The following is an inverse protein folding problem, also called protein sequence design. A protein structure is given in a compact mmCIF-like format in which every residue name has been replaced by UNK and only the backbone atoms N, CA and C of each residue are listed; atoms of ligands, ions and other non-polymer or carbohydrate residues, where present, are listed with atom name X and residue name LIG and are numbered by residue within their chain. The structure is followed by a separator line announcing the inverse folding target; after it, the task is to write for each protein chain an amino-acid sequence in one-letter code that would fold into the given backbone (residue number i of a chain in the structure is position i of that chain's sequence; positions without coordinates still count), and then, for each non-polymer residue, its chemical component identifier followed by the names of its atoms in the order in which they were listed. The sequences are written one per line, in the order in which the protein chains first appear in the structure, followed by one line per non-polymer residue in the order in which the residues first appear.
data_IF_911384902000
#
_entry.id   IF_911384902000
#
_cell.length_a   1.000
_cell.length_b   1.000
_cell.length_c   1.000
_cell.angle_alpha   90.00
_cell.angle_beta   90.00
_cell.angle_gamma   90.00
#
_symmetry.space_group_name_H-M   'P 1'
#
loop_
_entity.id
_entity.type
_entity.pdbx_description
1 polymer ?
#
# COMPACT_ATOMS: atom_id res chain seq x y z
N UNK A 1 -7.75 3.97 17.20
CA UNK A 1 -8.31 5.02 16.30
C UNK A 1 -6.48 5.05 15.40
N UNK A 2 -6.76 5.66 14.24
CA UNK A 2 -5.27 5.56 13.21
C UNK A 2 -5.66 7.15 12.84
N UNK A 3 -4.66 7.61 12.76
CA UNK A 3 -4.34 9.24 11.40
C UNK A 3 -3.01 8.41 10.58
N UNK A 4 -2.60 8.39 9.74
CA UNK A 4 -1.36 7.79 9.23
C UNK A 4 -0.88 6.68 10.34
N UNK A 5 0.57 6.74 10.42
CA UNK A 5 0.86 5.71 11.46
C UNK A 5 0.94 5.51 12.71
N UNK A 6 0.26 6.69 13.00
CA UNK A 6 -0.14 7.30 14.68
C UNK A 6 -1.38 6.93 14.92
N UNK A 7 -1.04 6.10 16.03
CA UNK A 7 -2.74 5.77 16.55
C UNK A 7 -3.19 6.50 17.92
N UNK A 8 -3.86 6.94 18.35
CA UNK A 8 -4.86 7.64 19.20
C UNK A 8 -5.85 6.91 19.85
N UNK A 9 -5.94 7.47 21.10
CA UNK A 9 -7.11 6.89 22.51
C UNK A 9 -8.39 6.89 22.25
N UNK A 10 -8.41 8.47 21.97
CA UNK A 10 -9.75 9.13 21.74
C UNK A 10 -10.42 10.44 20.39
N UNK A 11 -11.21 10.92 20.38
CA UNK A 11 -11.36 11.52 19.19
C UNK A 11 -10.88 13.00 19.41
N UNK A 12 -10.98 13.41 21.07
CA UNK A 12 -10.11 14.26 21.88
C UNK A 12 -9.03 14.53 22.07
N UNK A 13 -8.31 13.16 21.74
CA UNK A 13 -6.35 13.23 20.70
C UNK A 13 -6.20 13.06 19.65
N UNK A 14 -6.95 14.27 18.20
CA UNK A 14 -7.11 14.75 17.15
C UNK A 14 -7.56 16.09 17.10
N UNK A 15 -7.12 17.05 16.47
CA UNK A 15 -7.79 18.00 15.94
C UNK A 15 -7.24 18.51 14.33
N UNK A 16 -8.19 19.63 14.14
CA UNK A 16 -7.55 19.82 12.65
C UNK A 16 -7.26 21.57 12.92
N UNK A 17 -6.22 21.89 12.31
CA UNK A 17 -5.66 23.52 12.81
C UNK A 17 -5.74 23.92 10.82
N UNK A 18 -6.65 24.83 11.12
CA UNK A 18 -6.83 25.64 9.73
C UNK A 18 -6.50 26.99 10.15
N UNK A 19 -5.76 27.19 8.82
CA UNK A 19 -4.94 29.13 8.79
C UNK A 19 -5.45 28.97 7.05
N UNK A 20 -6.88 29.36 6.91
CA UNK A 20 -7.23 29.36 5.61
C UNK A 20 -7.53 28.30 5.61
N UNK A 21 -7.00 27.86 3.88
CA UNK A 21 -6.88 26.58 3.11
C UNK A 21 -6.01 26.01 3.39
N UNK A 22 -5.48 26.18 4.21
CA UNK A 22 -4.17 25.60 4.53
C UNK A 22 -4.45 24.55 5.97
N UNK A 23 -4.41 23.51 6.30
CA UNK A 23 -4.58 22.39 6.71
C UNK A 23 -3.20 21.68 7.49
N UNK A 24 -3.72 21.19 8.58
CA UNK A 24 -2.77 20.72 10.06
C UNK A 24 -3.40 19.52 10.35
N UNK A 25 -3.30 18.40 10.39
CA UNK A 25 -3.45 17.66 11.59
C UNK A 25 -2.63 17.33 12.48
N UNK A 26 -3.17 17.66 14.33
CA UNK A 26 -2.40 17.60 15.57
C UNK A 26 -3.01 16.31 15.68
N UNK A 27 -1.98 15.23 16.13
CA UNK A 27 -2.55 13.91 16.97
C UNK A 27 -1.51 13.86 18.29
N UNK A 28 -2.25 13.12 19.59
CA UNK A 28 -1.50 13.64 20.18
C UNK A 28 -1.41 11.49 20.60
N UNK A 29 -0.37 11.05 20.13
CA UNK A 29 0.00 9.43 19.93
C UNK A 29 0.12 8.94 20.67
N UNK A 30 -0.65 8.14 20.83
CA UNK A 30 -0.17 6.93 22.18
C UNK A 30 0.64 5.58 22.07
N UNK A 31 0.82 5.46 20.73
CA UNK A 31 1.30 4.19 19.98
C UNK A 31 1.75 4.36 18.36
N UNK A 32 2.70 4.02 17.64
CA UNK A 32 3.35 3.80 16.46
C UNK A 32 2.67 2.74 15.69
N UNK A 33 2.25 2.58 14.41
CA UNK A 33 2.01 1.69 13.89
C UNK A 33 3.14 1.60 12.69
N UNK A 34 4.42 0.75 12.57
CA UNK A 34 5.29 0.46 11.70
C UNK A 34 4.80 -0.95 10.91
N UNK A 35 3.95 -0.79 10.26
CA UNK A 35 3.59 -1.50 9.28
C UNK A 35 2.78 -2.65 9.50
N UNK A 36 1.98 -2.91 10.92
CA UNK A 36 1.43 -3.79 11.17
C UNK A 36 1.92 -4.26 12.69
N UNK A 37 2.73 -3.49 12.91
CA UNK A 37 3.63 -3.34 14.57
C UNK A 37 3.46 -2.18 15.44
N UNK A 38 2.32 -2.62 16.11
CA UNK A 38 2.41 -1.07 17.07
C UNK A 38 3.23 -1.69 18.08
N UNK A 39 3.67 -0.66 18.30
CA UNK A 39 4.68 -0.06 19.58
C UNK A 39 4.47 1.01 20.33
N UNK A 40 4.83 1.06 21.06
CA UNK A 40 4.16 2.27 22.68
C UNK A 40 5.64 3.24 22.53
N UNK A 41 6.55 2.64 21.90
CA UNK A 41 8.47 3.45 21.73
C UNK A 41 8.13 4.43 20.81
N UNK A 42 7.32 4.94 20.31
CA UNK A 42 7.03 6.47 19.85
C UNK A 42 6.07 7.07 19.64
N UNK A 43 5.35 7.55 21.00
CA UNK A 43 4.37 8.43 21.51
C UNK A 43 4.60 9.75 21.45
N UNK A 44 3.81 10.90 21.63
CA UNK A 44 3.78 12.29 21.68
C UNK A 44 2.87 12.73 21.01
N UNK A 45 2.98 14.41 20.84
CA UNK A 45 2.67 15.06 19.13
C UNK A 45 2.94 14.88 17.98
N UNK A 46 2.29 14.67 16.87
CA UNK A 46 2.58 14.45 15.98
C UNK A 46 2.07 15.30 15.17
N UNK A 47 2.52 16.31 14.28
CA UNK A 47 2.09 17.38 13.35
C UNK A 47 1.99 17.14 11.64
N UNK A 48 0.81 16.96 11.27
CA UNK A 48 0.31 16.41 10.26
C UNK A 48 0.25 17.36 9.18
N UNK A 49 0.97 17.42 7.70
CA UNK A 49 0.84 18.52 6.48
C UNK A 49 -0.31 18.06 5.96
N UNK A 50 -1.55 18.40 5.69
CA UNK A 50 -2.46 17.75 5.07
C UNK A 50 -2.62 18.25 3.54
N UNK A 51 -2.10 19.38 3.55
CA UNK A 51 -2.00 19.96 2.03
C UNK A 51 -1.03 19.01 1.18
N UNK A 52 -0.13 18.76 2.20
CA UNK A 52 0.98 18.33 0.87
C UNK A 52 1.49 16.81 1.75
N UNK A 53 0.73 16.02 2.40
CA UNK A 53 0.64 14.71 3.16
C UNK A 53 1.93 14.63 3.50
N UNK A 54 2.97 15.03 4.27
CA UNK A 54 3.80 14.89 4.95
C UNK A 54 3.59 15.32 6.45
N UNK A 55 4.54 14.73 7.18
CA UNK A 55 4.89 15.02 8.25
C UNK A 55 5.52 16.09 9.10
N UNK A 56 5.22 17.16 9.35
CA UNK A 56 5.97 18.20 10.13
C UNK A 56 6.95 18.07 11.24
N UNK A 57 6.29 17.20 12.05
CA UNK A 57 7.34 17.12 13.26
C UNK A 57 6.46 15.87 13.73
N UNK A 58 7.23 14.85 14.33
CA UNK A 58 6.88 13.97 15.02
C UNK A 58 7.60 13.73 16.69
N UNK A 59 6.58 12.94 17.76
CA UNK A 59 7.05 12.67 19.11
C UNK A 59 7.95 13.42 19.70
N UNK A 60 7.17 15.00 19.79
CA UNK A 60 6.86 15.68 20.73
C UNK A 60 6.82 16.16 21.52
N UNK A 61 7.62 16.39 22.53
CA UNK A 61 7.28 15.34 24.30
C UNK A 61 7.42 14.59 23.95
N UNK A 62 8.14 13.10 23.54
CA UNK A 62 8.06 11.78 23.60
C UNK A 62 8.44 11.24 25.33
N UNK A 63 7.16 9.93 25.26
CA UNK A 63 7.71 9.69 26.34
C UNK A 63 7.00 8.21 26.51
N UNK A 64 7.65 7.36 26.73
CA UNK A 64 8.05 5.74 27.01
C UNK A 64 6.88 5.34 27.84
N UNK A 65 5.80 5.34 27.19
CA UNK A 65 4.73 4.94 28.34
C UNK A 65 3.60 5.70 28.15
N UNK A 66 2.95 6.04 29.60
CA UNK A 66 1.36 7.14 28.93
C UNK A 66 1.51 8.02 29.21
N UNK A 67 1.22 8.76 28.17
CA UNK A 67 1.09 10.45 27.87
C UNK A 67 0.89 11.34 29.05
N UNK A 68 1.51 11.67 29.53
CA UNK A 68 2.00 12.75 30.97
C UNK A 68 0.99 14.16 30.47
N UNK A 69 0.95 14.77 31.89
CA UNK A 69 0.27 15.68 31.49
C UNK A 69 0.29 17.72 30.66
N UNK A 70 1.68 16.86 30.59
CA UNK A 70 2.41 17.90 30.14
C UNK A 70 2.03 17.97 28.23
N UNK A 71 1.96 16.62 27.97
CA UNK A 71 1.94 16.57 26.43
C UNK A 71 0.69 16.93 26.39
N UNK A 72 -0.81 16.92 27.33
CA UNK A 72 -1.89 17.01 26.97
C UNK A 72 -2.14 18.48 26.74
N UNK A 73 -1.39 19.54 28.05
CA UNK A 73 -1.49 21.07 28.19
C UNK A 73 -1.04 21.58 26.51
N UNK A 74 -0.01 20.87 26.34
CA UNK A 74 0.64 21.56 24.91
C UNK A 74 -0.09 20.55 23.71
N UNK A 75 -0.67 19.75 23.88
CA UNK A 75 -1.57 19.52 22.58
C UNK A 75 -2.91 20.14 22.33
N UNK A 76 -3.82 20.80 23.87
CA UNK A 76 -3.99 22.10 24.06
C UNK A 76 -3.61 23.21 23.94
N UNK A 77 -2.58 23.72 23.39
CA UNK A 77 -2.42 24.92 23.48
C UNK A 77 -2.03 25.29 22.19
N UNK A 78 -1.62 24.55 21.37
CA UNK A 78 -1.61 24.04 19.57
C UNK A 78 -3.19 24.64 18.91
N UNK A 79 -4.43 24.43 19.51
CA UNK A 79 -5.45 24.66 19.25
C UNK A 79 -5.68 26.46 18.91
N UNK A 80 -4.80 26.88 20.04
CA UNK A 80 -5.13 28.59 19.66
C UNK A 80 -3.96 29.75 19.23
N UNK A 81 -3.06 28.72 18.61
CA UNK A 81 -1.80 29.22 18.60
C UNK A 81 -2.41 29.79 16.85
N UNK A 82 -1.90 31.76 16.80
CA UNK A 82 -2.12 31.96 15.43
C UNK A 82 -0.81 31.38 14.41
N UNK A 83 -0.77 31.69 12.98
CA UNK A 83 0.04 31.34 12.14
C UNK A 83 1.71 31.10 12.75
N UNK A 84 2.08 32.78 12.99
CA UNK A 84 3.11 33.14 13.63
C UNK A 84 3.37 31.66 14.79
N UNK A 85 2.61 32.24 15.54
CA UNK A 85 2.82 31.01 16.67
C UNK A 85 3.22 29.90 16.54
N UNK A 86 2.60 29.36 15.93
CA UNK A 86 2.78 27.83 14.88
C UNK A 86 3.93 27.72 14.34
N UNK A 87 4.19 28.32 13.33
CA UNK A 87 5.48 28.01 12.82
C UNK A 87 6.57 28.76 13.39
N UNK A 88 6.58 29.18 14.51
CA UNK A 88 7.79 29.27 15.34
C UNK A 88 7.91 28.45 16.63
N UNK A 89 6.84 27.96 16.97
CA UNK A 89 6.45 26.96 17.30
C UNK A 89 7.07 24.78 17.01
N UNK A 90 6.63 25.39 15.76
CA UNK A 90 7.06 24.12 14.94
C UNK A 90 8.68 23.98 14.81
N UNK A 91 9.33 25.46 13.96
CA UNK A 91 10.61 25.55 13.91
C UNK A 91 11.44 25.57 15.23
N UNK A 92 10.91 25.62 16.52
CA UNK A 92 11.86 25.64 17.47
C UNK A 92 11.63 24.15 17.96
N UNK A 93 10.89 23.18 17.67
CA UNK A 93 10.72 21.63 17.92
C UNK A 93 12.51 21.02 17.13
N UNK A 94 12.95 20.36 18.00
CA UNK A 94 14.17 19.25 17.67
C UNK A 94 14.11 17.90 16.45
N UNK A 95 12.19 17.99 16.32
CA UNK A 95 11.77 17.27 15.46
C UNK A 95 10.99 17.57 14.34
N UNK A 96 11.44 18.54 14.21
CA UNK A 96 11.04 19.18 12.72
C UNK A 96 11.59 18.63 11.35
N UNK A 97 10.86 18.06 10.86
CA UNK A 97 11.72 17.94 9.70
C UNK A 97 12.05 18.49 8.54
N UNK A 98 12.12 19.86 8.82
CA UNK A 98 12.21 20.84 7.88
C UNK A 98 11.97 20.74 6.24
N UNK A 99 11.74 21.62 5.24
CA UNK A 99 11.34 21.55 4.19
C UNK A 99 10.19 22.14 3.46
N UNK A 100 9.55 22.91 4.30
CA UNK A 100 8.03 23.54 4.25
C UNK A 100 8.54 24.57 4.29
N UNK A 101 8.10 25.63 2.87
CA UNK A 101 8.30 27.01 2.46
C UNK A 101 7.61 28.12 3.36
N UNK A 102 6.74 28.22 3.94
CA UNK A 102 5.67 29.03 4.28
C UNK A 102 6.37 28.72 6.00
N UNK A 103 6.77 27.12 6.33
CA UNK A 103 6.72 27.50 8.00
C UNK A 103 8.51 28.20 7.60
N UNK A 104 9.10 27.41 7.31
CA UNK A 104 10.76 27.54 7.16
C UNK A 104 10.90 29.11 7.00
N UNK A 105 10.63 29.78 5.96
CA UNK A 105 10.87 31.47 5.68
C UNK A 105 9.57 31.92 7.12
N UNK A 106 8.46 31.35 7.26
CA UNK A 106 8.00 32.30 7.84
C UNK A 106 6.89 33.35 7.14
N UNK A 107 6.41 33.03 6.31
CA UNK A 107 5.52 33.72 5.00
C UNK A 107 4.44 33.17 5.14
N UNK A 108 3.22 34.09 4.64
CA UNK A 108 1.97 33.67 4.80
C UNK A 108 1.61 32.04 4.81
N UNK A 109 0.35 31.25 5.04
CA UNK A 109 0.13 30.00 4.73
C UNK A 109 0.12 29.92 3.54
N UNK A 110 0.42 29.10 3.02
CA UNK A 110 0.56 28.78 1.55
C UNK A 110 -0.39 27.12 1.73
N UNK A 111 -1.23 27.34 1.01
CA UNK A 111 -2.17 25.38 0.90
C UNK A 111 -1.95 24.87 -0.47
N UNK A 112 -0.49 25.31 -1.23
CA UNK A 112 -0.77 24.54 -2.30
C UNK A 112 -1.43 25.25 -3.41
N UNK A 113 -1.37 24.77 -5.00
CA UNK A 113 -2.10 25.02 -6.18
C UNK A 113 -3.22 24.42 -5.46
N UNK A 114 -4.22 24.34 -6.83
CA UNK A 114 -5.50 23.95 -7.09
C UNK A 114 -5.54 22.30 -6.47
N UNK A 115 -4.98 21.74 -7.33
CA UNK A 115 -4.55 20.50 -7.53
C UNK A 115 -3.66 19.82 -6.42
N UNK A 116 -3.05 20.78 -5.89
CA UNK A 116 -2.54 20.36 -4.20
C UNK A 116 -3.61 19.96 -3.70
N UNK A 117 -4.62 20.88 -3.41
CA UNK A 117 -5.77 20.83 -2.51
C UNK A 117 -7.10 19.79 -3.30
N UNK A 118 -6.76 19.66 -4.08
CA UNK A 118 -8.00 18.24 -5.14
C UNK A 118 -6.49 17.45 -3.99
N UNK A 119 -5.63 17.20 -4.23
CA UNK A 119 -5.37 15.87 -3.83
C UNK A 119 -5.52 15.43 -2.33
N UNK A 120 -4.99 16.75 -1.71
CA UNK A 120 -5.32 16.64 -0.15
C UNK A 120 -6.80 16.15 0.03
N UNK A 121 -7.85 17.19 -0.57
CA UNK A 121 -9.10 16.67 0.23
C UNK A 121 -9.56 14.99 -0.82
N UNK A 122 -8.71 15.06 -1.67
CA UNK A 122 -8.63 13.51 -2.38
C UNK A 122 -9.66 13.52 -3.50
N UNK A 123 -10.18 14.62 -3.91
CA UNK A 123 -11.18 14.62 -5.21
C UNK A 123 -10.86 16.01 -5.87
N UNK A 124 -11.58 15.72 -7.44
CA UNK A 124 -11.56 17.00 -7.81
C UNK A 124 -12.91 17.58 -8.04
N UNK A 125 -13.29 18.59 -7.52
CA UNK A 125 -14.16 19.04 -7.75
C UNK A 125 -14.89 20.06 -9.27
N UNK A 126 -15.95 19.42 -10.21
CA UNK A 126 -15.93 20.06 -11.72
C UNK A 126 -14.52 19.81 -12.35
N UNK A 127 -14.32 18.85 -12.96
CA UNK A 127 -13.46 18.06 -13.23
C UNK A 127 -13.85 18.61 -14.82
N UNK A 128 -13.05 19.72 -15.69
CA UNK A 128 -13.24 20.08 -17.06
C UNK A 128 -12.11 19.86 -18.30
N UNK A 129 -11.48 18.88 -18.01
CA UNK A 129 -10.46 18.11 -18.59
C UNK A 129 -11.22 16.93 -20.06
N UNK A 130 -10.24 16.46 -21.08
CA UNK A 130 -10.74 15.31 -21.70
C UNK A 130 -10.66 14.35 -21.08
N UNK A 131 -11.65 13.54 -21.30
CA UNK A 131 -11.68 11.87 -21.01
C UNK A 131 -10.29 11.71 -22.00
N UNK A 132 -9.62 11.35 -20.93
CA UNK A 132 -8.34 10.59 -21.79
C UNK A 132 -8.17 9.02 -21.25
N UNK A 133 -9.57 8.50 -21.22
CA UNK A 133 -9.46 6.79 -20.94
C UNK A 133 -9.36 5.89 -22.04
N UNK A 134 -8.75 5.17 -22.20
CA UNK A 134 -8.50 4.06 -23.50
C UNK A 134 -10.15 3.85 -23.41
N UNK A 135 -10.75 3.08 -24.98
CA UNK A 135 -12.02 2.43 -25.09
C UNK A 135 -12.16 1.03 -24.21
N UNK A 136 -11.00 0.77 -23.72
CA UNK A 136 -11.36 -0.74 -22.83
C UNK A 136 -11.67 -0.09 -20.67
N UNK A 137 -11.29 0.73 -20.71
CA UNK A 137 -11.36 1.72 -19.10
C UNK A 137 -12.71 2.35 -19.14
N UNK A 138 -13.31 2.72 -20.44
CA UNK A 138 -14.40 2.94 -20.69
C UNK A 138 -15.68 1.90 -20.69
N UNK A 139 -15.02 0.65 -21.49
CA UNK A 139 -16.43 -0.28 -21.25
C UNK A 139 -16.29 -1.03 -20.17
N UNK A 140 -15.22 -1.12 -19.86
CA UNK A 140 -15.11 -1.48 -17.82
C UNK A 140 -16.05 -0.67 -17.65
N UNK A 141 -16.29 0.81 -17.50
CA UNK A 141 -17.22 1.27 -17.01
C UNK A 141 -18.67 1.56 -17.21
N UNK A 142 -19.00 0.86 -18.46
CA UNK A 142 -20.47 1.15 -18.54
C UNK A 142 -21.11 -0.08 -18.55
N UNK A 143 -20.43 -1.32 -18.22
CA UNK A 143 -20.69 -2.31 -18.17
C UNK A 143 -20.69 -3.32 -16.68
N UNK A 144 -21.28 -3.67 -16.08
CA UNK A 144 -21.52 -4.52 -14.85
C UNK A 144 -20.68 -5.93 -15.30
N UNK A 145 -19.86 -6.10 -16.34
CA UNK A 145 -19.46 -7.37 -16.95
C UNK A 145 -18.40 -7.92 -15.84
N UNK A 146 -17.65 -6.92 -15.00
CA UNK A 146 -15.99 -7.09 -15.12
C UNK A 146 -16.00 -6.17 -13.83
N UNK A 147 -15.14 -6.46 -12.93
CA UNK A 147 -14.24 -6.36 -11.25
C UNK A 147 -13.96 -4.96 -11.33
N UNK A 148 -12.89 -4.55 -12.96
CA UNK A 148 -12.45 -3.32 -12.89
C UNK A 148 -13.15 -2.38 -12.88
N UNK A 149 -12.82 -1.20 -12.94
CA UNK A 149 -12.98 0.82 -12.87
C UNK A 149 -11.96 1.52 -12.87
N UNK A 150 -12.60 2.42 -13.96
CA UNK A 150 -11.50 3.40 -13.94
C UNK A 150 -12.48 4.98 -14.25
N UNK A 151 -12.80 5.04 -12.51
CA UNK A 151 -13.81 6.33 -13.04
C UNK A 151 -13.31 7.86 -13.54
N UNK A 152 -12.12 7.36 -12.96
CA UNK A 152 -11.12 9.12 -13.15
C UNK A 152 -10.65 9.35 -14.98
N UNK A 153 -11.57 10.41 -15.60
CA UNK A 153 -11.56 10.20 -16.80
C UNK A 153 -10.34 11.20 -17.46
N UNK A 154 -10.39 12.80 -16.55
CA UNK A 154 -9.48 13.61 -16.99
C UNK A 154 -7.98 13.77 -16.22
N UNK A 155 -7.21 13.97 -16.77
CA UNK A 155 -5.88 14.38 -16.05
C UNK A 155 -5.57 14.35 -14.78
N UNK A 156 -6.32 15.49 -14.16
CA UNK A 156 -6.37 16.06 -13.02
C UNK A 156 -7.32 14.87 -12.09
N UNK A 157 -8.06 14.22 -12.10
CA UNK A 157 -8.31 12.99 -11.72
C UNK A 157 -7.87 12.16 -11.66
N UNK A 158 -7.29 11.92 -12.41
CA UNK A 158 -6.24 10.46 -12.72
C UNK A 158 -4.70 10.71 -11.89
N UNK A 159 -4.10 12.23 -11.50
CA UNK A 159 -3.03 12.41 -11.02
C UNK A 159 -3.56 12.64 -9.35
N UNK A 160 -4.71 13.05 -8.99
CA UNK A 160 -5.49 13.04 -7.67
C UNK A 160 -5.45 11.11 -7.52
N UNK A 161 -6.05 10.22 -8.09
CA UNK A 161 -6.08 9.06 -7.95
C UNK A 161 -5.24 8.78 -7.67
N UNK A 162 -3.92 8.45 -8.73
CA UNK A 162 -2.63 7.97 -8.20
C UNK A 162 -2.09 8.61 -7.42
N UNK A 163 -1.88 10.06 -6.77
CA UNK A 163 -1.42 10.73 -5.71
C UNK A 163 -1.97 9.73 -4.85
N UNK A 164 -3.15 9.62 -4.40
CA UNK A 164 -3.62 8.47 -3.06
C UNK A 164 -3.45 7.82 -3.16
N UNK A 165 -2.82 7.14 -3.78
CA UNK A 165 -2.68 5.20 -3.64
C UNK A 165 -1.46 5.31 -2.64
N UNK A 166 -1.71 4.22 -2.25
CA UNK A 166 -0.39 3.74 -0.98
C UNK A 166 1.04 3.93 -1.26
N UNK A 167 1.64 4.90 -0.29
CA UNK A 167 2.82 5.09 -0.38
C UNK A 167 3.84 4.68 0.17
N UNK A 168 4.47 3.35 -0.11
CA UNK A 168 5.22 2.74 0.92
C UNK A 168 7.08 3.12 0.97
N UNK A 169 7.81 3.16 2.22
CA UNK A 169 9.05 3.60 2.49
C UNK A 169 9.72 2.34 2.62
N UNK A 170 10.95 1.72 1.32
CA UNK A 170 11.26 0.43 1.75
C UNK A 170 12.04 0.28 3.03
N UNK A 171 12.30 -0.76 3.75
CA UNK A 171 12.68 -1.00 5.23
C UNK A 171 14.45 -1.61 4.80
N UNK A 172 14.86 -1.75 3.48
CA UNK A 172 16.22 -2.27 3.35
C UNK A 172 16.66 -1.31 2.07
N UNK A 173 16.27 0.24 1.83
CA UNK A 173 16.66 1.03 1.31
C UNK A 173 17.79 2.04 2.26
N UNK A 174 18.63 1.89 1.97
CA UNK A 174 19.66 2.88 2.39
C UNK A 174 19.66 3.88 1.60
N UNK A 175 19.23 4.12 0.25
CA UNK A 175 18.72 5.29 -0.53
C UNK A 175 17.42 6.08 -0.07
N UNK A 176 16.48 5.48 0.50
CA UNK A 176 15.21 6.42 1.55
C UNK A 176 14.67 6.81 0.58
N UNK A 177 13.68 6.08 -0.19
CA UNK A 177 12.64 6.91 -0.85
C UNK A 177 11.60 6.02 -0.92
N UNK A 178 10.20 6.83 -1.28
CA UNK A 178 8.51 6.90 -1.74
C UNK A 178 8.66 5.59 -3.38
N UNK A 179 7.92 5.18 -2.94
CA UNK A 179 7.30 3.97 -3.71
C UNK A 179 5.73 3.85 -4.10
N UNK A 180 5.14 3.52 -5.63
CA UNK A 180 3.82 2.87 -5.71
C UNK A 180 4.30 1.37 -4.94
N UNK A 181 3.32 1.27 -4.12
CA UNK A 181 3.03 -0.24 -2.93
C UNK A 181 1.65 -0.99 -2.55
N UNK A 182 1.60 -2.01 -2.52
CA UNK A 182 0.13 -2.93 -2.30
C UNK A 182 0.15 -3.98 -1.13
N UNK A 183 -0.43 -3.67 -0.09
CA UNK A 183 -0.47 -4.29 0.74
C UNK A 183 -0.75 -5.76 0.86
N UNK A 184 -0.06 -6.96 0.61
CA UNK A 184 -0.32 -7.70 0.29
C UNK A 184 -0.46 -8.95 1.11
N UNK A 185 -0.20 -8.37 2.66
CA UNK A 185 -0.51 -9.67 3.86
C UNK A 185 -1.39 -9.91 4.00
N UNK A 186 -1.77 -11.34 4.10
CA UNK A 186 -2.50 -12.39 4.24
C UNK A 186 -3.24 -11.81 5.61
N UNK A 187 -4.28 -11.54 5.82
CA UNK A 187 -4.82 -11.38 7.07
C UNK A 187 -6.42 -12.37 7.44
N UNK A 188 -6.17 -13.15 8.19
CA UNK A 188 -7.08 -13.93 8.60
C UNK A 188 -6.81 -15.11 8.49
N UNK A 189 -7.80 -16.75 8.01
CA UNK A 189 -7.55 -17.58 8.19
C UNK A 189 -7.75 -18.04 6.10
N UNK A 190 -6.50 -18.55 5.90
CA UNK A 190 -6.39 -19.09 4.53
C UNK A 190 -6.25 -20.28 4.33
N UNK A 191 -6.75 -21.24 3.40
CA UNK A 191 -6.59 -22.76 3.64
C UNK A 191 -7.17 -23.26 1.68
N UNK A 192 -6.65 -24.28 1.39
CA UNK A 192 -7.37 -24.74 0.09
C UNK A 192 -8.39 -24.90 0.00
N UNK A 193 -9.41 -25.41 1.09
CA UNK A 193 -10.87 -25.94 1.01
C UNK A 193 -11.79 -24.51 0.90
N UNK A 194 -10.75 -23.58 1.04
CA UNK A 194 -11.52 -21.81 0.57
C UNK A 194 -11.33 -21.67 -0.96
N UNK A 195 -10.83 -22.08 -1.56
CA UNK A 195 -10.79 -21.89 -2.89
C UNK A 195 -11.85 -22.46 -3.67
N UNK A 196 -12.35 -21.60 -4.67
CA UNK A 196 -13.38 -22.03 -5.30
C UNK A 196 -12.42 -22.76 -6.43
N UNK A 197 -13.60 -24.30 -7.44
CA UNK A 197 -12.81 -24.55 -8.58
C UNK A 197 -12.28 -25.84 -8.21
N UNK A 198 -11.95 -26.40 -7.17
CA UNK A 198 -11.07 -27.47 -6.78
C UNK A 198 -12.37 -28.69 -6.20
N UNK A 199 -12.11 -29.66 -6.41
CA UNK A 199 -12.69 -30.98 -5.58
C UNK A 199 -11.46 -31.65 -5.04
N UNK A 200 -11.51 -32.14 -4.15
CA UNK A 200 -10.46 -32.57 -3.47
C UNK A 200 -11.33 -34.07 -2.77
N UNK A 201 -10.47 -35.00 -2.67
CA UNK A 201 -10.62 -36.08 -2.29
C UNK A 201 -10.74 -36.06 -0.55
N UNK A 202 -11.82 -36.35 -0.19
CA UNK A 202 -12.01 -36.26 1.58
C UNK A 202 -11.08 -37.83 1.91
N UNK A 203 -10.80 -38.22 1.59
CA UNK A 203 -9.63 -39.54 1.67
C UNK A 203 -8.69 -39.24 1.74
N UNK A 204 -8.21 -37.68 1.53
CA UNK A 204 -6.47 -36.97 1.65
C UNK A 204 -6.83 -36.03 2.57
N UNK A 205 -8.05 -36.07 3.44
CA UNK A 205 -7.97 -34.55 4.18
C UNK A 205 -6.92 -34.77 5.40
N UNK A 206 -7.47 -35.19 5.94
CA UNK A 206 -5.83 -35.90 7.09
C UNK A 206 -4.73 -35.98 6.98
N UNK A 207 -4.02 -36.50 5.37
CA UNK A 207 -2.93 -36.10 5.06
C UNK A 207 -2.67 -35.02 4.59
N UNK A 208 -3.48 -33.98 4.04
CA UNK A 208 -3.64 -32.65 3.58
C UNK A 208 -3.04 -32.42 5.26
N UNK A 209 -4.13 -32.26 5.91
CA UNK A 209 -3.70 -31.47 7.51
C UNK A 209 -1.74 -31.68 7.97
N UNK A 210 -1.95 -33.19 8.18
CA UNK A 210 -0.45 -33.46 8.08
C UNK A 210 0.53 -32.21 7.53
N UNK A 211 0.11 -32.53 6.65
CA UNK A 211 1.09 -32.06 5.52
C UNK A 211 1.62 -30.32 6.12
N UNK A 212 0.32 -29.49 5.99
CA UNK A 212 0.64 -28.26 6.17
C UNK A 212 0.83 -27.73 7.63
N UNK A 213 0.16 -29.06 8.72
CA UNK A 213 0.99 -28.81 9.75
C UNK A 213 2.54 -29.01 10.00
N UNK A 214 3.37 -29.98 9.01
CA UNK A 214 4.56 -30.33 8.89
C UNK A 214 5.54 -29.81 8.38
N UNK A 215 4.91 -29.09 7.25
CA UNK A 215 5.87 -28.25 5.95
C UNK A 215 5.33 -26.59 6.53
N UNK A 216 6.40 -25.98 7.10
CA UNK A 216 6.16 -24.82 7.32
C UNK A 216 6.28 -23.69 5.93
N UNK A 217 6.69 -24.27 4.83
CA UNK A 217 7.36 -24.05 3.58
C UNK A 217 6.18 -23.91 2.45
N UNK A 218 5.14 -24.67 3.06
CA UNK A 218 4.18 -24.94 1.78
C UNK A 218 3.78 -23.26 1.99
N UNK A 219 2.96 -22.71 3.32
CA UNK A 219 2.50 -21.50 2.89
C UNK A 219 3.34 -20.50 1.71
N UNK A 220 4.44 -20.32 1.88
CA UNK A 220 5.97 -19.35 1.37
C UNK A 220 5.82 -19.71 0.37
N UNK A 221 5.90 -20.87 -0.27
CA UNK A 221 5.30 -21.70 -1.75
C UNK A 221 4.24 -20.97 -2.08
N UNK A 222 3.07 -21.20 -1.49
CA UNK A 222 1.80 -20.76 -2.06
C UNK A 222 1.74 -19.10 -2.39
N UNK A 223 1.96 -17.90 -1.10
CA UNK A 223 2.41 -16.73 -1.32
C UNK A 223 3.64 -16.19 -2.47
N UNK A 224 4.47 -17.63 -2.80
CA UNK A 224 5.53 -17.12 -4.07
C UNK A 224 4.43 -17.41 -5.29
N UNK A 225 3.77 -18.49 -5.41
CA UNK A 225 2.89 -18.84 -6.83
C UNK A 225 1.94 -17.90 -6.87
N UNK A 226 1.17 -17.15 -6.04
CA UNK A 226 0.03 -16.01 -5.85
C UNK A 226 0.84 -14.89 -6.04
N UNK A 227 2.00 -14.39 -6.45
CA UNK A 227 2.48 -13.63 -6.52
C UNK A 227 3.69 -13.73 -7.82
N UNK A 228 3.49 -14.56 -8.27
CA UNK A 228 4.35 -15.36 -9.27
C UNK A 228 4.28 -14.46 -10.87
N UNK A 229 2.79 -14.04 -11.11
CA UNK A 229 2.62 -13.60 -12.41
C UNK A 229 3.70 -11.94 -12.39
N UNK A 230 3.44 -11.43 -11.01
CA UNK A 230 3.95 -9.96 -10.75
C UNK A 230 5.69 -10.13 -10.94
N UNK A 231 5.86 -10.65 -10.06
CA UNK A 231 7.25 -10.86 -9.69
C UNK A 231 8.18 -11.01 -11.09
N UNK A 232 7.59 -11.75 -11.78
CA UNK A 232 8.44 -12.71 -13.05
C UNK A 232 8.48 -11.29 -14.66
N UNK A 233 7.59 -10.46 -14.28
CA UNK A 233 7.21 -9.45 -15.44
C UNK A 233 6.27 -9.88 -16.43
N UNK A 234 5.46 -10.14 -15.93
CA UNK A 234 4.53 -11.52 -17.13
C UNK A 234 3.06 -10.69 -16.63
N UNK A 235 3.09 -9.86 -15.89
CA UNK A 235 1.44 -9.27 -15.49
C UNK A 235 1.13 -8.13 -16.66
N UNK A 236 -0.39 -8.68 -17.20
CA UNK A 236 -0.48 -8.26 -18.05
C UNK A 236 -1.93 -7.30 -17.50
N UNK A 237 -2.05 -5.96 -17.06
CA UNK A 237 -3.15 -5.36 -16.57
C UNK A 237 -4.42 -5.15 -17.31
N UNK A 238 -5.78 -5.59 -17.03
CA UNK A 238 -6.50 -5.39 -17.73
C UNK A 238 -6.67 -4.20 -18.88
N UNK A 239 -6.45 -3.09 -18.22
CA UNK A 239 -5.93 -1.51 -18.77
C UNK A 239 -5.72 -1.53 -20.36
N UNK A 240 -4.54 -2.44 -20.30
CA UNK A 240 -3.76 -2.49 -21.56
C UNK A 240 -2.77 -3.42 -21.48
N UNK A 241 -3.02 -4.30 -22.44
CA UNK A 241 -1.65 -5.71 -22.68
C UNK A 241 -0.48 -4.97 -23.21
N UNK A 242 -0.55 -3.72 -23.56
CA UNK A 242 0.86 -3.90 -23.58
C UNK A 242 2.17 -3.28 -22.53
N UNK A 243 1.47 -3.03 -21.89
CA UNK A 243 1.76 -3.09 -20.16
C UNK A 243 2.94 -3.64 -20.13
N UNK A 244 3.97 -3.32 -19.97
CA UNK A 244 5.29 -4.32 -19.16
C UNK A 244 5.65 -3.33 -18.23
N UNK A 245 5.38 -4.71 -16.49
CA UNK A 245 5.66 -4.20 -15.10
C UNK A 245 6.26 -5.16 -14.25
N UNK A 246 7.57 -4.57 -13.58
CA UNK A 246 7.84 -5.22 -12.82
C UNK A 246 7.64 -4.94 -11.36
N UNK A 247 7.57 -5.97 -10.50
CA UNK A 247 7.00 -6.04 -9.08
C UNK A 247 7.94 -6.72 -8.34
N UNK A 248 8.82 -6.29 -6.81
CA UNK A 248 9.39 -7.09 -5.86
C UNK A 248 8.48 -7.09 -4.59
N UNK A 249 8.55 -7.66 -3.53
CA UNK A 249 8.23 -8.00 -2.32
C UNK A 249 9.18 -7.48 -1.20
N UNK A 250 8.54 -6.54 -0.72
CA UNK A 250 9.55 -5.47 0.53
C UNK A 250 8.58 -5.66 2.02
N UNK A 251 9.54 -4.97 2.84
CA UNK A 251 8.71 -4.96 4.51
C UNK A 251 9.09 -6.59 4.95
N UNK A 252 8.82 -6.15 6.21
CA UNK A 252 8.92 -7.25 7.31
C UNK A 252 7.91 -8.90 6.90
N UNK A 253 8.69 -10.17 6.62
CA UNK A 253 7.99 -10.70 6.31
C UNK A 253 7.88 -10.63 4.44
N UNK A 254 7.70 -9.71 3.70
CA UNK A 254 7.45 -9.45 2.38
C UNK A 254 6.09 -9.17 2.03
N UNK A 255 5.53 -8.31 3.11
CA UNK A 255 4.31 -8.26 2.95
C UNK A 255 3.70 -6.89 2.20
N UNK A 256 4.36 -6.10 1.17
CA UNK A 256 4.28 -5.14 0.57
C UNK A 256 4.43 -5.70 -0.89
N UNK A 257 3.77 -6.15 -1.66
CA UNK A 257 4.38 -5.88 -3.46
C UNK A 257 4.78 -4.31 -4.14
N UNK A 258 5.81 -4.10 -4.34
CA UNK A 258 6.49 -2.75 -4.76
C UNK A 258 6.20 -2.97 -6.70
N UNK A 259 5.74 -1.94 -7.04
CA UNK A 259 6.76 -1.45 -8.41
C UNK A 259 7.71 -1.21 -8.48
N UNK A 260 8.70 -1.86 -9.12
CA UNK A 260 10.25 -1.56 -9.18
C UNK A 260 10.32 -0.83 -11.00
N UNK A 261 9.78 -1.14 -11.87
CA UNK A 261 9.90 -0.93 -13.74
C UNK A 261 8.42 -1.20 -14.19
N UNK A 262 8.36 -0.37 -15.34
CA UNK A 262 7.55 -0.45 -16.07
C UNK A 262 7.83 -0.43 -17.17
N UNK A 263 7.40 0.22 -18.19
CA UNK A 263 7.81 -0.10 -19.73
C UNK A 263 7.41 1.91 -20.20
N UNK A 264 7.02 2.40 -19.46
CA UNK A 264 6.39 4.46 -19.86
C UNK A 264 7.69 4.76 -19.13
N UNK A 265 7.43 6.14 -19.11
CA UNK A 265 8.53 6.92 -18.67
C UNK A 265 8.57 6.73 -17.08
N UNK A 266 9.96 6.97 -16.37
CA UNK A 266 10.40 6.91 -14.98
C UNK A 266 10.47 7.68 -14.48
N UNK A 267 10.70 7.92 -13.43
CA UNK A 267 11.22 9.03 -12.46
C UNK A 267 13.28 8.65 -12.14
N UNK A 268 13.95 9.53 -12.21
CA UNK A 268 15.45 9.18 -11.75
C UNK A 268 15.62 8.70 -10.26
N UNK A 269 14.56 7.26 -10.30
CA UNK A 269 15.14 6.32 -8.94
C UNK A 269 16.19 5.87 -8.91
N UNK A 270 16.76 4.76 -8.05
CA UNK A 270 17.72 3.69 -7.76
C UNK A 270 17.87 3.30 -8.99
N UNK A 271 18.80 2.31 -9.34
CA UNK A 271 18.86 1.55 -10.07
C UNK A 271 18.16 0.31 -10.04
N UNK A 272 17.98 -0.33 -8.68
CA UNK A 272 17.60 -0.85 -8.33
C UNK A 272 16.05 -1.43 -8.23
N UNK A 273 15.42 -0.23 -8.34
CA UNK A 273 14.11 -0.05 -8.21
C UNK A 273 13.81 1.74 -8.91
N UNK A 274 14.06 1.92 -10.34
CA UNK A 274 13.91 2.80 -11.08
C UNK A 274 12.71 4.04 -11.03
N UNK A 275 11.66 2.93 -10.57
CA UNK A 275 10.27 3.73 -9.98
C UNK A 275 10.11 4.10 -8.38
N UNK A 276 11.28 4.46 -7.92
CA UNK A 276 11.44 5.33 -6.69
C UNK A 276 11.46 6.95 -6.65
N UNK A 277 10.81 7.39 -5.61
CA UNK A 277 11.15 9.13 -5.30
C UNK A 277 11.29 9.44 -4.39
N UNK A 278 12.05 10.67 -4.10
CA UNK A 278 12.82 10.97 -2.87
C UNK A 278 11.73 10.99 -1.85
N UNK A 279 10.48 11.82 -2.05
CA UNK A 279 9.30 11.70 -1.05
C UNK A 279 8.19 12.14 -2.67
N UNK A 280 7.35 12.00 -1.51
CA UNK A 280 5.65 12.51 -2.19
C UNK A 280 5.68 13.61 -2.89
N UNK A 281 6.21 14.62 -2.69
CA UNK A 281 6.16 15.90 -3.79
C UNK A 281 6.74 15.67 -4.99
N UNK A 282 7.80 14.67 -4.78
CA UNK A 282 8.53 14.72 -6.05
C UNK A 282 8.01 13.32 -6.96
N UNK A 283 6.94 12.35 -6.45
CA UNK A 283 6.03 11.52 -7.04
C UNK A 283 4.87 12.64 -7.86
N UNK A 284 4.42 13.39 -7.01
CA UNK A 284 3.23 14.06 -7.75
C UNK A 284 4.08 15.70 -8.58
N UNK A 285 5.25 15.67 -8.48
CA UNK A 285 5.57 16.45 -9.32
C UNK A 285 5.76 16.09 -10.63
N UNK A 286 6.00 14.43 -11.22
CA UNK A 286 6.44 13.65 -11.72
C UNK A 286 5.00 13.36 -12.39
N UNK A 287 4.15 13.34 -11.73
CA UNK A 287 2.88 12.70 -12.24
C UNK A 287 2.26 14.15 -13.32
N UNK A 288 2.51 15.17 -12.91
CA UNK A 288 1.95 16.59 -13.77
C UNK A 288 3.14 16.07 -14.89
N UNK A 289 3.45 16.12 -14.60
CA UNK A 289 4.57 16.16 -16.20
C UNK A 289 5.16 14.91 -17.31
N UNK A 290 4.60 13.77 -16.62
CA UNK A 290 4.04 12.70 -17.59
C UNK A 290 3.36 13.12 -18.90
N UNK A 291 3.67 12.27 -19.88
CA UNK A 291 2.93 12.44 -21.15
C UNK A 291 1.40 11.98 -20.66
N UNK A 292 0.77 12.75 -21.44
CA UNK A 292 -1.02 11.85 -21.01
C UNK A 292 -1.05 9.88 -21.45
N UNK A 293 -0.78 9.99 -22.51
CA UNK A 293 -0.67 8.44 -22.97
C UNK A 293 -0.17 7.63 -21.51
N UNK A 294 1.18 8.48 -20.97
CA UNK A 294 1.79 7.70 -20.10
C UNK A 294 1.21 7.52 -18.67
N UNK A 295 0.34 8.60 -18.62
CA UNK A 295 -0.91 8.92 -17.14
C UNK A 295 -1.63 7.98 -17.01
N UNK A 296 -1.93 7.64 -18.52
CA UNK A 296 -3.16 6.83 -18.70
C UNK A 296 -2.86 5.71 -18.28
N UNK A 297 -1.95 4.99 -19.28
CA UNK A 297 -1.25 3.63 -18.90
C UNK A 297 -0.79 3.42 -17.45
N UNK A 298 -0.22 4.35 -16.77
CA UNK A 298 -0.02 3.89 -15.37
C UNK A 298 -0.76 4.41 -14.12
N UNK A 299 -2.10 4.95 -14.55
CA UNK A 299 -3.43 5.08 -14.10
C UNK A 299 -4.09 3.31 -14.11
N UNK A 300 -4.19 2.77 -15.30
CA UNK A 300 -4.66 1.95 -15.89
C UNK A 300 -3.99 0.75 -14.98
N UNK A 301 -2.56 0.24 -14.78
CA UNK A 301 -1.94 -0.36 -14.24
C UNK A 301 -2.00 -0.59 -12.80
N UNK A 302 -1.60 0.86 -12.24
CA UNK A 302 -2.46 0.95 -10.88
C UNK A 302 -3.73 -0.09 -10.42
N UNK A 303 -4.97 0.37 -10.79
CA UNK A 303 -5.93 0.48 -10.54
C UNK A 303 -6.36 -1.17 -11.12
N UNK A 304 -5.58 -1.76 -11.62
CA UNK A 304 -5.72 -2.83 -12.27
C UNK A 304 -5.30 -4.24 -10.77
N UNK A 305 -4.09 -3.70 -10.58
CA UNK A 305 -2.94 -4.27 -9.68
C UNK A 305 -3.49 -3.89 -8.17
N UNK A 306 -4.79 -2.88 -8.18
CA UNK A 306 -5.17 -2.55 -7.03
C UNK A 306 -6.53 -3.61 -6.77
N UNK A 307 -6.91 -3.88 -8.09
CA UNK A 307 -8.06 -4.84 -8.16
C UNK A 307 -7.59 -6.59 -7.63
N UNK A 308 -6.46 -7.01 -8.47
CA UNK A 308 -5.81 -7.99 -8.43
C UNK A 308 -5.72 -8.70 -6.84
N UNK A 309 -5.05 -7.62 -6.26
CA UNK A 309 -3.64 -7.38 -5.13
C UNK A 309 -5.05 -6.94 -3.57
N UNK A 310 -6.60 -7.63 -3.62
CA UNK A 310 -7.28 -6.39 -3.23
C UNK A 310 -7.74 -8.03 -2.16
N UNK A 311 -8.02 -9.01 -2.46
CA UNK A 311 -7.71 -10.44 -0.85
C UNK A 311 -6.97 -11.29 -1.73
N UNK A 312 -5.50 -10.51 -0.32
CA UNK A 312 -4.59 -11.26 -0.58
C UNK A 312 -4.90 -12.97 -0.08
N UNK A 313 -5.57 -13.11 1.11
CA UNK A 313 -6.13 -14.13 0.95
C UNK A 313 -6.74 -15.60 0.42
N UNK A 314 -7.27 -14.91 -0.47
CA UNK A 314 -8.22 -15.70 -1.70
C UNK A 314 -6.74 -16.04 -2.91
N UNK A 315 -6.21 -15.07 -2.74
CA UNK A 315 -5.16 -15.74 -3.86
C UNK A 315 -3.94 -16.91 -2.96
N UNK A 316 -3.76 -16.95 -1.91
CA UNK A 316 -3.42 -17.81 -1.32
C UNK A 316 -4.52 -18.94 -1.36
N UNK A 317 -5.35 -18.84 -0.70
CA UNK A 317 -5.77 -20.31 -0.54
C UNK A 317 -5.95 -20.94 -1.95
N UNK A 318 -5.73 -20.08 -2.85
CA UNK A 318 -6.28 -20.60 -4.38
C UNK A 318 -4.78 -21.41 -4.33
N UNK A 319 -3.93 -20.88 -4.48
CA UNK A 319 -2.31 -21.48 -4.23
C UNK A 319 -2.04 -22.74 -3.49
N UNK A 320 -2.56 -22.40 -2.66
CA UNK A 320 -2.50 -23.51 -1.79
C UNK A 320 -3.50 -24.92 -2.47
N UNK A 321 -4.54 -24.68 -2.92
CA UNK A 321 -5.30 -25.06 -3.35
C UNK A 321 -5.09 -26.51 -4.88
N UNK A 322 -3.84 -25.36 -5.42
CA UNK A 322 -3.05 -25.82 -6.65
C UNK A 322 -2.17 -26.80 -5.91
N UNK A 323 -1.50 -26.07 -4.87
CA UNK A 323 -0.54 -27.15 -4.49
C UNK A 323 -0.99 -28.80 -3.87
N UNK A 324 -2.23 -28.29 -2.88
CA UNK A 324 -3.12 -29.35 -2.58
C UNK A 324 -3.44 -30.83 -3.85
N UNK A 325 -4.17 -30.22 -5.14
CA UNK A 325 -4.44 -31.24 -6.07
C UNK A 325 -3.19 -31.63 -6.60
N UNK A 326 -2.36 -31.19 -6.41
CA UNK A 326 -0.41 -31.71 -7.16
C UNK A 326 0.06 -33.08 -6.18
N UNK A 327 -0.47 -32.53 -5.06
CA UNK A 327 0.21 -33.51 -4.04
C UNK A 327 -1.19 -34.57 -3.72
N UNK A 328 -2.52 -34.58 -3.82
CA UNK A 328 -3.09 -35.88 -4.12
C UNK A 328 -3.01 -36.43 -5.02
N UNK A 329 -2.25 -36.17 -6.50
CA UNK A 329 -2.20 -37.00 -7.36
C UNK A 329 -1.03 -37.50 -7.00
N UNK A 330 0.11 -36.96 -6.54
CA UNK A 330 1.42 -38.02 -6.25
C UNK A 330 0.95 -39.06 -5.49
N UNK A 331 0.19 -38.74 -4.17
CA UNK A 331 -0.41 -39.54 -3.14
C UNK A 331 -1.34 -40.74 -3.69
N UNK A 332 -2.14 -40.35 -4.92
CA UNK A 332 -2.99 -41.92 -5.42
C UNK A 332 -1.79 -42.47 -6.18
N UNK A 333 -0.55 -41.90 -6.64
CA UNK A 333 0.11 -42.62 -7.69
C UNK A 333 1.19 -43.40 -6.99
N UNK A 334 1.43 -42.92 -5.39
CA UNK A 334 2.32 -43.71 -4.52
C UNK A 334 1.38 -44.85 -3.91
N UNK A 335 0.03 -44.81 -3.84
CA UNK A 335 -0.92 -45.65 -3.22
C UNK A 335 -1.07 -47.08 -4.24
N UNK A 336 -1.12 -46.77 -5.62
CA UNK A 336 -1.39 -47.61 -6.34
C UNK A 336 0.30 -48.23 -6.97
N UNK A 337 1.27 -47.90 -6.27
CA UNK A 337 2.12 -48.61 -6.83
C UNK A 337 2.25 -49.30 -5.38
N UNK A 338 2.10 -48.92 -4.21
CA UNK A 338 2.28 -49.80 -3.33
C UNK A 338 1.23 -51.16 -3.52
N UNK A 339 0.29 -51.35 -3.58
CA UNK A 339 -0.67 -51.72 -4.18
C UNK A 339 -0.13 -53.26 -5.04
N UNK A 340 0.69 -52.70 -6.22
CA UNK A 340 1.35 -53.41 -7.38
C UNK A 340 2.50 -53.85 -6.93
N UNK A 341 3.21 -53.25 -5.72
CA UNK A 341 4.14 -54.12 -4.98
C UNK A 341 4.11 -55.21 -4.04
N UNK A 342 2.68 -55.10 -3.51
CA UNK A 342 1.79 -55.90 -2.52
C UNK A 342 1.43 -57.06 -3.12
N UNK A 343 1.04 -56.99 -4.64
CA UNK A 343 0.29 -57.87 -5.68
C UNK A 343 1.38 -58.93 -6.21
N UNK A 344 2.57 -58.19 -5.91
CA UNK A 344 3.64 -59.24 -6.90
C UNK A 344 4.23 -60.21 -6.17
N UNK A 345 4.42 -61.60 -6.13
CA UNK A 345 4.32 -63.05 -5.38
C UNK A 345 6.21 -63.07 -5.55
N UNK A 346 6.79 -62.56 -4.92
CA UNK A 346 8.32 -63.21 -4.24
C UNK A 346 8.29 -64.96 -4.91
N UNK A 347 8.53 -65.06 -6.52
CA UNK A 347 8.65 -66.66 -6.60
C UNK A 347 10.06 -66.97 -6.10
N UNK A 348 10.02 -67.19 -5.20
CA UNK A 348 11.29 -68.00 -4.87
C UNK A 348 11.84 -69.85 -5.05
#
# INVERSE_FOLDING_TARGET
MNKGPYQYGSENDIFEKKFGDRTFTVVLSNAYNAGGIIGSEYNGIAILDENFRQVVLDRQLENRGFLGSDARKEFDSIKDMTWEQFTQYVRKSPRYRGGIDDIDRGTKPNAGDILDLWISKGKVENPTGPDLRTEVMKSANANDQTDYSYPDATRDEMIVALARHEGYYPMNSNNGGFVLAWDIKVRGDCSASKAEGFKFNEAFNERWKKFEESDSDVFFEACSDALWHFTEGNYEPHSDEDIRAKFYTNGRQGGHLVLSEWNGAKPKGWATCPMAFDNREHFISWLKELPDNDLVALYGLVRSVDIDTADPAHAVSFALASIRQSKEEQWKEEATEELETEVTPTLH
#
